data_IF_708171981067
#
_entry.id   IF_708171981067
#
_cell.length_a   1.000
_cell.length_b   1.000
_cell.length_c   1.000
_cell.angle_alpha   90.00
_cell.angle_beta   90.00
_cell.angle_gamma   90.00
#
_symmetry.space_group_name_H-M   'P 1'
#
loop_
_entity.id
_entity.type
_entity.pdbx_description
1 polymer ?
#
# COMPACT_ATOMS: atom_id res chain seq x y z
N UNK A 1 56.42 -17.85 8.50
CA UNK A 1 57.78 -17.04 9.52
C UNK A 1 58.34 -15.93 8.33
N UNK A 2 58.19 -14.83 8.85
CA UNK A 2 58.37 -13.69 8.59
C UNK A 2 59.10 -13.42 6.88
N UNK A 3 59.20 -11.39 6.41
CA UNK A 3 58.09 -11.22 5.39
C UNK A 3 58.45 -9.77 4.96
N UNK A 4 58.22 -9.07 4.40
CA UNK A 4 58.53 -7.69 3.80
C UNK A 4 58.97 -7.39 2.32
N UNK A 5 57.73 -6.91 1.48
CA UNK A 5 57.69 -5.85 0.67
C UNK A 5 59.01 -5.16 -0.32
N UNK A 6 58.24 -4.95 -1.11
CA UNK A 6 58.90 -4.39 -2.09
C UNK A 6 57.79 -3.53 -3.68
N UNK A 7 57.50 -2.48 -3.55
CA UNK A 7 57.75 -1.33 -4.77
C UNK A 7 56.87 -2.30 -5.79
N UNK A 8 55.86 -1.57 -6.77
CA UNK A 8 55.75 0.06 -6.69
C UNK A 8 54.57 0.54 -7.78
N UNK A 9 54.05 1.76 -7.75
CA UNK A 9 53.64 2.51 -8.29
C UNK A 9 53.58 2.61 -10.30
N UNK A 10 52.43 2.88 -10.39
CA UNK A 10 52.54 3.14 -12.14
C UNK A 10 52.03 2.56 -13.30
N UNK A 11 50.48 2.70 -13.38
CA UNK A 11 50.60 2.59 -15.48
C UNK A 11 49.59 3.46 -15.25
N UNK A 12 49.39 4.66 -15.44
CA UNK A 12 48.05 5.47 -16.07
C UNK A 12 49.51 5.81 -17.74
N UNK A 13 48.66 5.41 -18.81
CA UNK A 13 49.14 6.33 -20.13
C UNK A 13 48.45 5.56 -21.22
N UNK A 14 47.42 5.36 -21.48
CA UNK A 14 47.11 5.15 -23.05
C UNK A 14 45.99 5.98 -23.42
N UNK A 15 46.54 7.58 -23.46
CA UNK A 15 45.15 8.38 -24.53
C UNK A 15 46.25 8.60 -25.86
N UNK A 16 45.46 8.60 -26.89
CA UNK A 16 45.50 9.43 -28.15
C UNK A 16 44.90 8.41 -29.25
N UNK A 17 44.19 9.26 -30.06
CA UNK A 17 43.19 10.23 -30.48
C UNK A 17 42.21 10.10 -31.74
N UNK A 18 41.57 11.14 -32.03
CA UNK A 18 40.73 11.22 -33.33
C UNK A 18 39.74 12.33 -33.02
N UNK A 19 39.52 13.38 -33.11
CA UNK A 19 39.25 14.34 -32.94
C UNK A 19 38.68 14.44 -34.46
N UNK A 20 37.32 14.86 -34.48
CA UNK A 20 36.50 15.99 -35.69
C UNK A 20 35.39 16.51 -35.25
N UNK A 21 34.75 17.82 -35.22
CA UNK A 21 33.81 18.47 -34.59
C UNK A 21 33.60 19.67 -34.04
N UNK A 22 34.08 20.50 -34.45
CA UNK A 22 34.55 21.93 -34.05
C UNK A 22 33.22 22.80 -34.71
N UNK A 23 32.19 23.21 -33.31
CA UNK A 23 31.26 23.98 -33.20
C UNK A 23 30.21 24.25 -32.18
N UNK A 24 30.29 25.19 -31.24
CA UNK A 24 31.01 26.81 -31.68
C UNK A 24 30.06 27.65 -30.86
N UNK A 25 29.82 27.42 -29.23
CA UNK A 25 29.34 29.07 -29.23
C UNK A 25 28.10 28.32 -28.12
N UNK A 26 28.31 28.81 -27.07
CA UNK A 26 27.27 29.46 -25.76
C UNK A 26 27.14 28.56 -24.22
N UNK A 27 28.54 28.87 -23.94
CA UNK A 27 27.75 28.49 -22.25
C UNK A 27 26.98 29.52 -21.42
N UNK A 28 25.55 28.99 -21.52
CA UNK A 28 24.97 29.16 -20.67
C UNK A 28 25.22 28.76 -19.59
N UNK A 29 25.51 29.55 -18.32
CA UNK A 29 25.70 29.59 -16.79
C UNK A 29 24.94 28.36 -16.08
N UNK A 30 25.68 27.77 -15.38
CA UNK A 30 24.78 26.57 -14.94
C UNK A 30 24.07 27.18 -14.01
N UNK A 31 22.53 27.35 -14.43
CA UNK A 31 21.38 27.41 -13.82
C UNK A 31 21.18 26.97 -12.33
N UNK A 32 21.33 27.43 -10.97
CA UNK A 32 20.63 26.92 -9.79
C UNK A 32 19.35 26.40 -10.62
N UNK A 33 19.38 25.17 -10.05
CA UNK A 33 18.13 24.71 -10.28
C UNK A 33 17.27 24.99 -9.09
N UNK A 34 16.62 25.91 -9.17
CA UNK A 34 15.42 26.55 -7.85
C UNK A 34 14.65 25.47 -7.53
N UNK A 35 14.72 25.08 -6.43
CA UNK A 35 13.49 24.33 -5.69
C UNK A 35 12.09 24.66 -6.60
N UNK A 36 11.29 24.35 -6.99
CA UNK A 36 9.88 24.80 -6.85
C UNK A 36 9.47 25.47 -5.70
N UNK A 37 8.45 26.54 -6.06
CA UNK A 37 8.16 27.40 -4.75
C UNK A 37 7.16 26.86 -4.68
N UNK A 38 6.38 26.14 -5.36
CA UNK A 38 4.89 26.06 -5.02
C UNK A 38 4.69 24.48 -5.14
N UNK A 39 3.31 23.80 -4.43
CA UNK A 39 3.03 22.69 -5.08
C UNK A 39 1.31 22.48 -5.33
N UNK A 40 1.80 22.26 -6.44
CA UNK A 40 0.47 21.21 -7.25
C UNK A 40 -0.13 19.99 -6.61
N UNK A 41 -1.30 20.28 -6.49
CA UNK A 41 -1.76 18.74 -6.78
C UNK A 41 -2.87 18.50 -7.92
N UNK A 42 -2.53 17.53 -8.10
CA UNK A 42 -2.90 16.69 -9.44
C UNK A 42 -3.64 15.29 -9.42
N UNK A 43 -4.99 15.17 -10.16
CA UNK A 43 -5.79 13.99 -9.76
C UNK A 43 -6.90 14.08 -10.73
N UNK A 44 -7.71 12.84 -10.17
CA UNK A 44 -8.75 12.01 -11.07
C UNK A 44 -9.82 12.29 -10.03
N UNK A 45 -11.32 13.02 -10.14
CA UNK A 45 -12.32 13.25 -9.50
C UNK A 45 -13.14 11.92 -9.79
N UNK A 46 -13.50 10.75 -9.30
CA UNK A 46 -14.21 9.86 -10.12
C UNK A 46 -15.13 8.59 -8.99
N UNK A 47 -16.71 8.78 -9.45
CA UNK A 47 -17.49 7.74 -8.73
C UNK A 47 -17.59 6.28 -9.96
N UNK A 48 -18.17 7.43 -11.24
CA UNK A 48 -17.61 7.77 -12.53
C UNK A 48 -16.60 8.58 -12.83
N UNK A 49 -16.20 9.29 -13.60
CA UNK A 49 -15.33 9.97 -14.13
C UNK A 49 -16.38 11.35 -14.35
N UNK A 50 -15.74 12.76 -13.46
CA UNK A 50 -16.92 13.40 -13.21
C UNK A 50 -16.39 13.78 -14.03
N UNK A 51 -16.99 14.11 -15.67
CA UNK A 51 -16.63 15.13 -16.50
C UNK A 51 -17.23 16.85 -16.41
N UNK A 52 -16.23 17.76 -16.34
CA UNK A 52 -16.97 18.80 -16.53
C UNK A 52 -17.60 19.31 -14.96
N UNK A 53 -17.14 18.41 -13.59
CA UNK A 53 -17.21 18.57 -12.44
C UNK A 53 -16.52 19.61 -11.85
N UNK A 54 -16.45 19.79 -10.57
CA UNK A 54 -15.97 21.10 -9.80
C UNK A 54 -14.76 20.29 -9.02
N UNK A 55 -13.64 21.13 -8.67
CA UNK A 55 -12.94 20.39 -7.76
C UNK A 55 -12.57 21.73 -6.44
N UNK A 56 -12.94 21.48 -5.09
CA UNK A 56 -12.20 22.51 -4.67
C UNK A 56 -11.33 21.99 -3.32
N UNK A 57 -10.01 22.97 -2.90
CA UNK A 57 -9.24 22.33 -2.24
C UNK A 57 -9.19 23.75 -0.95
N UNK A 58 -9.66 22.90 0.36
CA UNK A 58 -10.13 23.72 1.41
C UNK A 58 -8.89 23.83 2.90
N UNK A 59 -8.54 24.40 3.42
CA UNK A 59 -7.53 24.85 4.69
C UNK A 59 -8.54 24.30 5.72
N UNK A 60 -8.04 24.30 6.55
CA UNK A 60 -9.10 24.21 8.03
C UNK A 60 -8.37 25.18 9.08
N UNK A 61 -9.33 26.05 9.70
CA UNK A 61 -8.92 26.66 11.03
C UNK A 61 -8.23 25.61 12.29
N UNK A 62 -7.53 26.25 13.21
CA UNK A 62 -7.18 26.01 14.61
C UNK A 62 -7.94 24.83 15.11
N UNK A 63 -9.02 25.16 14.99
CA UNK A 63 -10.41 24.07 15.65
C UNK A 63 -10.14 22.87 15.03
N UNK A 64 -9.54 23.09 13.46
CA UNK A 64 -9.73 21.48 12.85
C UNK A 64 -10.98 21.20 12.65
N UNK A 65 -12.20 22.21 12.89
CA UNK A 65 -13.36 22.04 12.01
C UNK A 65 -14.06 21.95 10.93
N UNK A 66 -14.29 20.90 9.97
CA UNK A 66 -14.71 21.38 8.60
C UNK A 66 -15.63 21.88 8.31
N UNK A 67 -16.61 22.54 9.21
CA UNK A 67 -17.57 23.08 9.36
C UNK A 67 -17.23 24.16 8.99
N UNK A 68 -16.02 25.06 9.62
CA UNK A 68 -15.35 25.90 9.13
C UNK A 68 -14.00 26.27 7.97
N UNK A 69 -14.19 25.60 7.39
CA UNK A 69 -13.06 25.40 6.17
C UNK A 69 -12.84 26.68 5.36
N UNK A 70 -11.68 26.92 5.43
CA UNK A 70 -11.54 27.79 4.19
C UNK A 70 -10.87 27.82 2.89
N UNK A 71 -11.68 28.54 1.94
CA UNK A 71 -11.41 27.95 0.75
C UNK A 71 -10.08 28.26 0.41
N UNK A 72 -8.68 27.56 0.05
CA UNK A 72 -7.39 27.53 -0.01
C UNK A 72 -7.43 28.50 -1.55
N UNK A 73 -7.46 27.87 -2.62
CA UNK A 73 -7.62 28.64 -4.23
C UNK A 73 -9.04 28.60 -4.77
N UNK A 74 -8.91 29.03 -5.99
CA UNK A 74 -10.47 29.00 -7.11
C UNK A 74 -10.54 27.89 -6.87
N UNK A 75 -11.60 27.63 -7.35
CA UNK A 75 -12.41 26.29 -7.59
C UNK A 75 -12.14 25.73 -9.41
N UNK A 76 -11.71 24.77 -9.34
CA UNK A 76 -10.99 24.10 -10.81
C UNK A 76 -12.12 23.09 -11.51
N UNK A 77 -12.76 23.40 -13.10
CA UNK A 77 -13.32 22.40 -13.59
C UNK A 77 -12.59 21.02 -14.02
N UNK A 78 -12.86 19.98 -14.19
CA UNK A 78 -12.17 19.01 -14.03
C UNK A 78 -12.01 18.43 -15.73
N UNK A 79 -11.33 18.12 -16.14
CA UNK A 79 -11.19 17.55 -17.87
C UNK A 79 -12.35 17.05 -18.45
N UNK A 80 -13.51 17.78 -19.33
CA UNK A 80 -14.08 16.82 -19.91
C UNK A 80 -14.43 15.38 -20.27
N UNK A 81 -13.22 15.12 -20.59
CA UNK A 81 -12.52 13.76 -21.40
C UNK A 81 -12.28 12.57 -20.08
N UNK A 82 -11.43 12.94 -18.88
CA UNK A 82 -11.52 11.79 -18.25
C UNK A 82 -11.52 12.66 -16.84
N UNK A 83 -11.87 13.28 -16.43
CA UNK A 83 -12.46 14.23 -15.25
C UNK A 83 -10.96 14.36 -14.15
N UNK A 84 -10.18 14.32 -14.85
CA UNK A 84 -8.56 14.72 -14.54
C UNK A 84 -8.41 16.43 -13.58
N UNK A 85 -7.73 17.10 -12.92
CA UNK A 85 -7.88 18.17 -12.36
C UNK A 85 -6.21 18.61 -11.93
N UNK A 86 -6.08 19.93 -11.98
CA UNK A 86 -4.96 20.38 -11.46
C UNK A 86 -5.04 21.56 -10.58
N UNK A 87 -4.75 22.10 -9.14
CA UNK A 87 -4.39 23.05 -8.92
C UNK A 87 -3.07 23.25 -7.85
N UNK A 88 -2.94 24.55 -8.27
CA UNK A 88 -1.92 25.17 -7.35
C UNK A 88 -2.32 25.44 -6.24
N UNK A 89 -1.62 24.96 -5.01
CA UNK A 89 -1.89 25.52 -3.18
C UNK A 89 -0.99 26.30 -3.06
N UNK A 90 0.04 26.75 -3.68
CA UNK A 90 1.32 27.96 -3.22
C UNK A 90 1.88 27.16 -2.71
N UNK A 91 2.70 28.23 -1.47
CA UNK A 91 3.38 27.90 -0.76
C UNK A 91 2.73 26.82 1.04
N UNK A 92 1.54 26.58 0.41
CA UNK A 92 0.65 26.24 1.49
C UNK A 92 1.44 24.65 1.96
N UNK A 93 1.39 24.60 3.38
CA UNK A 93 1.57 23.13 4.49
C UNK A 93 0.50 22.96 5.14
N UNK A 94 0.59 21.55 5.31
CA UNK A 94 -0.54 21.18 6.44
C UNK A 94 -1.63 20.26 5.63
N UNK A 95 -2.37 20.22 6.18
CA UNK A 95 -3.62 19.58 6.03
C UNK A 95 -4.65 20.57 5.24
N UNK A 96 -4.78 19.31 4.17
CA UNK A 96 -6.12 20.06 3.15
C UNK A 96 -6.97 19.15 2.62
N UNK A 97 -8.11 19.74 2.60
CA UNK A 97 -9.69 18.91 2.06
C UNK A 97 -9.42 19.28 1.19
N UNK A 98 -10.04 18.12 0.09
CA UNK A 98 -10.47 18.70 -1.62
C UNK A 98 -11.83 17.97 -1.28
N UNK A 99 -12.85 18.13 -2.50
CA UNK A 99 -14.37 18.36 -2.40
C UNK A 99 -14.47 18.22 -3.80
N UNK A 100 -14.88 17.32 -4.23
CA UNK A 100 -15.59 16.93 -5.65
C UNK A 100 -16.77 16.83 -5.80
N UNK A 101 -17.54 17.85 -6.76
CA UNK A 101 -19.07 17.65 -6.98
C UNK A 101 -19.38 17.53 -8.65
N UNK A 102 -20.41 17.11 -8.89
CA UNK A 102 -20.84 17.07 -10.42
C UNK A 102 -21.62 16.20 -10.62
N UNK A 103 -21.16 15.71 -12.04
CA UNK A 103 -22.21 14.61 -12.44
C UNK A 103 -20.89 13.94 -13.21
N UNK A 104 -21.62 12.04 -13.00
CA UNK A 104 -20.95 11.04 -13.76
C UNK A 104 -21.87 9.92 -14.33
N UNK A 105 -21.19 9.21 -15.06
CA UNK A 105 -21.76 8.60 -16.15
C UNK A 105 -21.93 6.87 -14.75
N UNK A 106 -22.69 5.98 -14.17
CA UNK A 106 -23.02 5.03 -13.29
C UNK A 106 -22.18 3.93 -14.34
N UNK A 107 -21.37 3.37 -13.71
CA UNK A 107 -20.56 2.31 -14.33
C UNK A 107 -21.78 0.50 -14.50
N UNK A 108 -22.71 0.68 -13.50
CA UNK A 108 -23.58 -0.24 -12.55
C UNK A 108 -24.83 -0.25 -13.89
N UNK A 109 -25.35 0.69 -14.49
CA UNK A 109 -26.32 1.14 -15.22
C UNK A 109 -26.71 1.69 -16.26
N UNK A 110 -25.27 2.66 -16.65
CA UNK A 110 -24.93 3.59 -18.03
C UNK A 110 -25.70 4.97 -18.04
N UNK A 111 -26.34 5.19 -16.01
CA UNK A 111 -27.25 6.68 -16.12
C UNK A 111 -26.38 7.51 -15.73
N UNK A 112 -27.02 8.88 -16.47
CA UNK A 112 -26.37 9.73 -15.56
C UNK A 112 -26.45 10.31 -14.45
N UNK A 113 -25.59 10.27 -13.51
CA UNK A 113 -26.46 10.78 -11.96
C UNK A 113 -25.61 11.65 -11.57
N UNK A 114 -26.01 12.51 -10.55
CA UNK A 114 -25.06 13.76 -9.83
C UNK A 114 -24.98 13.10 -8.28
N UNK A 115 -23.95 13.55 -8.17
CA UNK A 115 -23.59 13.85 -7.06
C UNK A 115 -24.58 14.37 -5.50
N UNK A 116 -25.19 13.77 -4.88
CA UNK A 116 -25.76 14.23 -3.54
C UNK A 116 -25.28 14.92 -2.91
N UNK A 117 -24.02 14.99 -2.58
CA UNK A 117 -23.00 15.28 -1.46
C UNK A 117 -21.54 15.34 -2.43
N UNK A 118 -20.95 16.24 -2.27
CA UNK A 118 -19.31 15.72 -2.65
C UNK A 118 -18.37 14.91 -2.11
N UNK A 119 -17.77 14.38 -3.02
CA UNK A 119 -16.81 13.43 -2.39
C UNK A 119 -15.72 13.96 -2.12
N UNK A 120 -14.80 13.57 -1.05
CA UNK A 120 -13.68 14.54 -0.42
C UNK A 120 -12.44 13.37 -0.38
N UNK A 121 -11.64 14.09 -0.33
CA UNK A 121 -10.20 13.27 -0.22
C UNK A 121 -9.47 14.41 0.88
N UNK A 122 -8.26 14.10 2.07
CA UNK A 122 -7.53 14.73 2.81
C UNK A 122 -6.24 13.81 3.01
N UNK A 123 -5.42 15.10 3.07
CA UNK A 123 -3.97 14.71 3.14
C UNK A 123 -3.26 15.76 4.17
N UNK A 124 -1.86 15.35 3.96
CA UNK A 124 -1.40 16.46 4.53
C UNK A 124 0.37 16.47 4.05
N UNK A 125 0.78 17.93 3.60
CA UNK A 125 0.99 18.56 2.33
C UNK A 125 2.85 19.26 3.39
N UNK A 126 3.73 17.77 3.56
CA UNK A 126 4.65 17.58 4.46
C UNK A 126 5.62 18.71 3.85
N UNK A 127 5.84 19.30 2.85
CA UNK A 127 6.89 20.47 2.51
C UNK A 127 6.47 21.19 1.03
N UNK A 128 6.74 22.22 0.79
CA UNK A 128 6.44 23.02 0.06
C UNK A 128 7.09 22.47 -1.66
N UNK A 129 6.63 22.49 -2.46
CA UNK A 129 7.24 22.02 -3.94
C UNK A 129 6.85 21.07 -4.68
N UNK A 130 6.58 20.97 -5.96
CA UNK A 130 6.18 19.60 -6.30
C UNK A 130 5.36 19.53 -7.05
N UNK A 131 4.49 18.08 -7.11
CA UNK A 131 3.44 17.67 -7.23
C UNK A 131 2.84 16.46 -6.42
N UNK A 132 1.63 16.53 -6.04
CA UNK A 132 1.27 15.53 -5.29
C UNK A 132 -0.28 14.93 -5.70
N UNK A 133 -0.11 13.43 -6.15
CA UNK A 133 -1.51 13.36 -6.59
C UNK A 133 -2.72 12.86 -5.81
N UNK A 134 -3.84 13.04 -6.12
CA UNK A 134 -4.75 12.56 -4.98
C UNK A 134 -6.36 12.39 -6.05
N UNK A 135 -6.86 10.93 -6.21
CA UNK A 135 -7.42 10.75 -6.48
C UNK A 135 -9.19 11.34 -5.44
N UNK A 136 -10.31 11.66 -6.22
CA UNK A 136 -10.88 12.18 -5.39
C UNK A 136 -11.97 11.66 -5.55
N UNK A 137 -12.63 10.20 -4.54
CA UNK A 137 -13.38 8.69 -4.49
C UNK A 137 -14.55 8.62 -4.08
N UNK A 138 -15.14 7.40 -4.32
CA UNK A 138 -15.58 6.35 -2.59
C UNK A 138 -14.58 6.26 -1.61
N UNK A 139 -13.75 5.68 -2.01
CA UNK A 139 -12.51 5.23 -0.85
C UNK A 139 -12.06 6.48 -0.60
N UNK A 140 -11.45 7.27 -1.01
CA UNK A 140 -11.05 8.54 -0.02
C UNK A 140 -11.99 9.21 0.48
N UNK A 141 -13.41 9.42 0.26
CA UNK A 141 -14.11 9.48 0.81
C UNK A 141 -14.60 8.84 2.24
N UNK A 142 -14.27 7.70 2.70
CA UNK A 142 -14.53 6.40 3.21
C UNK A 142 -13.17 6.80 4.27
N UNK A 143 -12.20 7.13 3.60
CA UNK A 143 -10.60 7.79 4.77
C UNK A 143 -10.99 9.11 5.33
N UNK A 144 -12.09 9.98 4.79
CA UNK A 144 -11.93 11.10 5.52
C UNK A 144 -12.85 11.41 6.30
N UNK A 145 -13.91 10.08 6.05
CA UNK A 145 -15.24 9.98 6.84
C UNK A 145 -14.37 8.81 8.47
N UNK A 146 -13.84 8.37 8.07
CA UNK A 146 -12.77 7.04 9.01
C UNK A 146 -12.33 7.92 10.30
N UNK A 147 -11.18 9.30 9.41
CA UNK A 147 -10.68 10.29 9.77
C UNK A 147 -11.36 11.20 10.97
N UNK A 148 -13.07 11.47 10.79
CA UNK A 148 -13.27 12.35 11.40
C UNK A 148 -14.21 11.47 12.30
N UNK A 149 -13.91 10.41 12.67
CA UNK A 149 -14.78 9.53 13.29
C UNK A 149 -13.70 8.96 14.77
N UNK A 150 -15.06 10.07 15.55
CA UNK A 150 -14.48 9.61 17.54
C UNK A 150 -15.59 8.92 17.92
N UNK A 151 -14.97 7.87 18.73
CA UNK A 151 -15.64 6.69 19.22
C UNK A 151 -17.16 6.05 18.66
N UNK A 152 -17.11 6.03 17.17
CA UNK A 152 -17.89 4.92 16.54
C UNK A 152 -18.69 6.21 15.74
N UNK A 153 -18.52 7.62 15.47
CA UNK A 153 -19.59 8.36 15.54
C UNK A 153 -18.71 9.48 14.95
N UNK A 154 -19.25 9.88 13.16
CA UNK A 154 -18.61 10.84 12.59
C UNK A 154 -18.80 11.97 13.13
N UNK A 155 -17.90 12.97 13.38
CA UNK A 155 -17.41 13.64 14.39
C UNK A 155 -17.15 15.28 13.24
N UNK A 156 -16.80 16.23 13.42
CA UNK A 156 -16.20 17.71 12.54
C UNK A 156 -14.81 17.93 12.14
N UNK A 157 -13.93 16.87 13.08
CA UNK A 157 -12.60 17.62 13.54
C UNK A 157 -11.67 16.74 13.03
N UNK A 158 -11.13 17.08 11.87
CA UNK A 158 -10.09 16.57 11.13
C UNK A 158 -8.51 16.69 11.58
N UNK A 159 -7.72 16.01 11.85
CA UNK A 159 -6.71 15.81 12.24
C UNK A 159 -5.60 14.97 11.57
N UNK A 160 -4.58 15.57 11.71
CA UNK A 160 -3.55 15.45 10.43
C UNK A 160 -2.62 13.95 10.74
N UNK A 161 -2.95 13.46 11.72
CA UNK A 161 -2.66 11.84 12.69
C UNK A 161 -3.57 10.64 11.74
N UNK A 162 -5.03 11.62 11.81
CA UNK A 162 -6.34 10.41 11.59
C UNK A 162 -6.30 10.60 10.68
N UNK A 163 -6.12 11.49 9.73
CA UNK A 163 -6.09 11.41 8.03
C UNK A 163 -5.07 10.50 7.42
N UNK A 164 -3.65 10.58 8.06
CA UNK A 164 -2.68 9.63 7.59
C UNK A 164 -2.59 8.43 7.73
N UNK A 165 -3.15 7.83 9.43
CA UNK A 165 -4.10 6.72 9.80
C UNK A 165 -4.87 5.96 8.91
N UNK A 166 -5.73 6.67 8.78
CA UNK A 166 -6.89 6.47 7.50
C UNK A 166 -6.29 6.37 6.30
N UNK A 167 -5.90 6.90 5.48
CA UNK A 167 -5.38 6.90 4.45
C UNK A 167 -4.65 5.38 3.81
N UNK A 168 -3.35 5.22 5.02
CA UNK A 168 -2.43 4.37 5.56
C UNK A 168 -3.13 2.95 5.46
N UNK A 169 -4.61 2.93 6.20
CA UNK A 169 -5.19 1.83 6.48
C UNK A 169 -5.56 1.06 5.25
N UNK A 170 -6.56 2.20 4.11
CA UNK A 170 -6.99 1.64 3.46
C UNK A 170 -6.13 1.31 2.41
N UNK A 171 -5.01 2.05 2.12
CA UNK A 171 -4.03 1.39 1.12
C UNK A 171 -3.23 0.54 1.65
N UNK A 172 -3.57 -0.08 2.50
CA UNK A 172 -3.04 -1.20 3.24
C UNK A 172 -3.96 -2.49 2.83
N UNK A 173 -5.24 -2.92 2.53
CA UNK A 173 -6.48 -3.42 2.68
C UNK A 173 -6.31 -3.51 1.35
N UNK A 174 -6.47 -2.43 -0.28
CA UNK A 174 -6.90 -2.34 -1.12
C UNK A 174 -5.69 -2.94 -1.60
N UNK A 175 -5.55 -3.19 -2.98
CA UNK A 175 -4.77 -3.83 -4.05
C UNK A 175 -3.77 -2.80 -4.69
N UNK A 176 -4.14 -1.25 -4.40
CA UNK A 176 -3.83 -0.20 -5.09
C UNK A 176 -3.98 1.41 -3.99
N UNK A 177 -3.25 2.03 -4.02
CA UNK A 177 -3.09 3.49 -3.38
C UNK A 177 -3.90 4.50 -3.52
N UNK A 178 -5.14 4.52 -3.09
CA UNK A 178 -5.93 5.57 -2.87
C UNK A 178 -5.29 7.20 -3.19
N UNK A 179 -3.98 7.37 -2.74
CA UNK A 179 -3.63 8.74 -2.64
C UNK A 179 -2.30 8.59 -3.97
N UNK A 180 -1.78 7.44 -4.47
CA UNK A 180 -1.14 7.63 -5.47
C UNK A 180 -1.39 6.83 -6.53
N UNK A 181 -1.98 5.98 -6.75
CA UNK A 181 -2.98 5.18 -8.14
C UNK A 181 -4.06 6.44 -8.35
N UNK A 182 -3.93 6.41 -9.93
CA UNK A 182 -5.04 7.50 -10.29
C UNK A 182 -6.24 6.63 -11.16
N UNK A 183 -7.27 6.28 -11.23
CA UNK A 183 -8.17 5.22 -12.16
C UNK A 183 -8.23 6.27 -13.05
N UNK A 184 -8.90 4.94 -13.91
CA UNK A 184 -8.98 5.71 -15.44
C UNK A 184 -10.13 5.56 -15.80
N UNK A 185 -10.71 6.03 -17.04
CA UNK A 185 -12.05 5.46 -18.04
C UNK A 185 -11.73 3.78 -17.39
N UNK A 186 -13.75 3.44 -17.27
CA UNK A 186 -13.51 2.56 -17.52
C UNK A 186 -13.98 1.92 -18.66
N UNK A 187 -13.18 1.81 -19.55
CA UNK A 187 -13.08 1.59 -21.50
C UNK A 187 -12.20 0.86 -21.32
N UNK A 188 -11.76 -0.31 -22.38
CA UNK A 188 -11.33 -1.34 -22.67
C UNK A 188 -9.71 -0.38 -23.16
N UNK A 189 -10.24 0.63 -24.00
CA UNK A 189 -8.42 1.31 -24.69
C UNK A 189 -7.84 1.85 -23.42
N UNK A 190 -8.80 2.43 -22.86
CA UNK A 190 -8.13 2.90 -21.27
C UNK A 190 -7.44 2.50 -20.34
N UNK A 191 -7.69 1.19 -20.28
CA UNK A 191 -7.27 0.10 -19.18
C UNK A 191 -6.05 -0.14 -20.29
N UNK A 192 -6.10 -0.84 -21.30
CA UNK A 192 -4.79 -1.17 -21.94
C UNK A 192 -3.63 -0.54 -21.66
N UNK A 193 -2.48 -0.75 -21.17
CA UNK A 193 -1.65 -0.32 -20.81
C UNK A 193 -1.15 0.37 -20.09
N UNK A 194 -2.19 0.82 -19.12
CA UNK A 194 -1.95 1.10 -17.79
C UNK A 194 -1.46 0.08 -16.91
N UNK A 195 -1.06 0.16 -15.32
CA UNK A 195 -0.42 -0.81 -14.68
C UNK A 195 -1.57 -1.71 -13.69
N UNK A 196 -1.13 -2.90 -13.15
CA UNK A 196 -2.28 -3.37 -12.54
C UNK A 196 -3.19 -2.61 -11.56
N UNK A 197 -2.60 -1.76 -10.86
CA UNK A 197 -2.76 -1.37 -9.51
C UNK A 197 -4.16 -0.22 -9.81
N UNK A 198 -4.04 0.29 -11.33
CA UNK A 198 -4.42 1.51 -11.73
C UNK A 198 -5.81 1.11 -12.44
N UNK A 199 -5.73 -0.18 -13.34
CA UNK A 199 -6.79 -0.95 -13.66
C UNK A 199 -8.14 -1.29 -12.17
N UNK A 200 -7.21 -2.11 -11.52
CA UNK A 200 -7.93 -2.64 -10.12
C UNK A 200 -8.39 -1.42 -9.38
N UNK A 201 -8.16 -0.28 -9.65
CA UNK A 201 -8.82 0.98 -9.26
C UNK A 201 -9.66 1.23 -9.59
N UNK A 202 -10.30 1.46 -11.41
CA UNK A 202 -11.05 1.34 -12.08
C UNK A 202 -12.39 0.45 -12.05
N UNK A 203 -11.61 -0.50 -11.61
CA UNK A 203 -12.52 -2.27 -11.46
C UNK A 203 -13.19 -2.09 -10.00
N UNK A 204 -12.12 -1.51 -8.79
CA UNK A 204 -12.92 -1.19 -7.66
C UNK A 204 -14.44 -0.22 -7.19
N UNK A 205 -13.84 0.67 -8.20
CA UNK A 205 -14.86 2.10 -8.23
C UNK A 205 -16.40 1.53 -8.94
N UNK A 206 -15.98 0.65 -10.06
CA UNK A 206 -17.29 -0.53 -10.74
C UNK A 206 -18.21 -1.15 -9.70
N UNK A 207 -17.11 -1.87 -8.77
CA UNK A 207 -17.83 -2.64 -7.93
C UNK A 207 -18.36 -1.91 -6.58
N UNK A 208 -18.44 -0.53 -6.36
CA UNK A 208 -18.84 0.29 -5.59
C UNK A 208 -20.08 0.86 -6.36
N UNK A 209 -19.96 1.15 -7.47
CA UNK A 209 -21.37 1.18 -8.72
C UNK A 209 -22.44 0.11 -8.56
N UNK A 210 -21.73 -1.09 -8.35
CA UNK A 210 -22.92 -2.30 -8.12
C UNK A 210 -23.68 -2.20 -6.53
N UNK A 211 -22.20 -1.81 -5.78
CA UNK A 211 -23.08 -2.21 -4.46
C UNK A 211 -23.94 -1.33 -4.06
N UNK A 212 -24.18 0.17 -4.52
CA UNK A 212 -24.60 1.56 -4.59
C UNK A 212 -26.01 1.02 -5.46
N UNK A 213 -26.31 0.60 -6.03
CA UNK A 213 -27.65 -0.27 -6.47
C UNK A 213 -28.66 -0.77 -5.80
N UNK A 214 -28.01 -1.18 -4.50
CA UNK A 214 -28.76 -2.08 -3.46
C UNK A 214 -29.02 -1.04 -2.83
N UNK A 215 -28.26 0.09 -2.04
CA UNK A 215 -28.03 0.82 -0.70
C UNK A 215 -27.94 2.20 -0.77
N UNK A 216 -27.46 2.51 -2.06
CA UNK A 216 -27.02 3.97 -2.42
C UNK A 216 -25.46 4.12 -1.95
N UNK A 217 -24.81 5.43 -2.59
CA UNK A 217 -23.50 5.11 -2.54
C UNK A 217 -23.21 5.93 -1.35
N UNK A 218 -23.73 6.30 -0.40
CA UNK A 218 -23.40 6.83 1.01
C UNK A 218 -23.73 5.69 1.66
N UNK A 219 -24.74 4.89 1.64
CA UNK A 219 -24.81 3.68 2.14
C UNK A 219 -24.11 2.98 2.22
N UNK A 220 -23.58 2.24 0.87
CA UNK A 220 -21.72 1.55 1.03
C UNK A 220 -20.71 2.17 1.39
N UNK A 221 -21.02 3.57 1.70
CA UNK A 221 -19.09 4.89 1.92
C UNK A 221 -19.76 4.22 3.42
N UNK A 222 -20.32 4.24 4.53
CA UNK A 222 -20.97 4.40 5.14
C UNK A 222 -20.81 2.93 6.34
N UNK A 223 -21.12 1.91 5.63
CA UNK A 223 -21.03 0.11 5.86
C UNK A 223 -19.38 0.16 5.85
N UNK A 224 -18.85 0.66 4.92
CA UNK A 224 -17.53 0.28 4.84
C UNK A 224 -16.33 1.28 5.95
N UNK A 225 -17.08 2.74 6.48
CA UNK A 225 -16.36 3.19 7.41
C UNK A 225 -16.77 2.30 8.94
N UNK A 226 -17.79 1.90 8.69
CA UNK A 226 -18.45 1.49 10.09
C UNK A 226 -17.07 0.38 10.58
N UNK A 227 -17.22 -0.61 9.48
CA UNK A 227 -16.24 -2.29 9.32
C UNK A 227 -14.93 -1.53 9.99
N UNK A 228 -14.46 -0.72 9.28
CA UNK A 228 -12.91 -0.06 9.35
C UNK A 228 -12.67 0.56 10.44
N UNK A 229 -13.27 1.35 11.04
CA UNK A 229 -13.43 1.98 12.72
C UNK A 229 -13.41 0.43 13.57
N UNK A 230 -14.50 -0.49 13.33
CA UNK A 230 -14.70 -1.23 14.55
C UNK A 230 -13.95 -2.08 14.93
N UNK A 231 -12.83 -2.52 13.29
CA UNK A 231 -11.84 -3.87 13.09
C UNK A 231 -11.12 -3.39 12.79
N UNK A 232 -10.28 -2.66 12.11
CA UNK A 232 -9.72 -2.34 11.32
C UNK A 232 -9.57 -3.22 10.16
N UNK A 233 -10.42 -3.33 9.53
CA UNK A 233 -11.00 -4.24 8.20
C UNK A 233 -12.19 -4.33 7.34
N UNK A 234 -12.53 -4.71 6.29
CA UNK A 234 -13.69 -5.64 6.36
C UNK A 234 -13.92 -6.84 6.51
N UNK A 235 -15.07 -6.84 6.70
CA UNK A 235 -16.09 -8.19 7.04
C UNK A 235 -15.62 -9.17 5.97
N UNK A 236 -15.71 -10.41 6.07
CA UNK A 236 -16.00 -11.01 5.07
C UNK A 236 -16.70 -11.25 4.01
N UNK A 237 -18.18 -10.85 4.67
CA UNK A 237 -19.47 -10.36 4.16
C UNK A 237 -19.26 -9.41 3.11
N UNK A 238 -18.86 -8.43 3.64
CA UNK A 238 -18.07 -7.16 2.91
C UNK A 238 -17.46 -7.48 1.43
N UNK A 239 -16.61 -8.24 1.82
CA UNK A 239 -15.21 -9.08 0.77
C UNK A 239 -15.93 -9.56 -0.18
N UNK A 240 -17.01 -10.78 -0.26
CA UNK A 240 -17.83 -11.58 -1.04
C UNK A 240 -19.22 -10.55 -1.30
N UNK A 241 -19.55 -9.40 -0.73
CA UNK A 241 -20.22 -8.42 -1.31
C UNK A 241 -19.61 -7.51 -2.61
N UNK A 242 -18.48 -7.06 -2.16
CA UNK A 242 -17.38 -6.74 -3.49
C UNK A 242 -17.33 -7.14 -4.49
N UNK A 243 -16.33 -8.67 -4.56
CA UNK A 243 -15.90 -9.74 -4.75
C UNK A 243 -17.64 -10.10 -5.79
N UNK A 244 -18.42 -10.45 -5.47
CA UNK A 244 -20.03 -10.52 -6.10
C UNK A 244 -20.39 -9.54 -7.06
N UNK A 245 -20.12 -8.22 -6.40
CA UNK A 245 -20.58 -6.65 -7.41
C UNK A 245 -19.58 -7.04 -8.41
N UNK A 246 -18.52 -7.64 -9.02
CA UNK A 246 -17.77 -7.66 -10.06
C UNK A 246 -17.75 -9.19 -10.62
N UNK A 247 -18.43 -10.25 -10.09
CA UNK A 247 -17.88 -11.39 -10.82
C UNK A 247 -19.60 -12.33 -10.49
N UNK A 248 -20.03 -11.88 -10.07
CA UNK A 248 -21.69 -12.94 -9.74
C UNK A 248 -22.21 -12.41 -11.32
N UNK A 249 -21.80 -14.06 -11.78
CA UNK A 249 -22.49 -14.42 -13.28
C UNK A 249 -23.58 -13.57 -13.92
N UNK A 250 -24.60 -13.43 -13.07
CA UNK A 250 -26.07 -13.14 -13.48
C UNK A 250 -26.42 -11.10 -13.16
N UNK A 251 -25.99 -10.94 -11.87
CA UNK A 251 -25.55 -9.22 -11.11
C UNK A 251 -24.24 -8.87 -11.32
N UNK A 252 -23.33 -9.36 -11.48
CA UNK A 252 -21.89 -8.54 -11.21
C UNK A 252 -21.72 -7.69 -12.66
N UNK A 253 -20.71 -6.72 -12.25
CA UNK A 253 -20.42 -6.06 -13.33
C UNK A 253 -19.89 -6.67 -14.52
N UNK A 254 -18.81 -7.52 -14.19
CA UNK A 254 -18.60 -8.46 -15.49
C UNK A 254 -19.13 -9.30 -16.73
N UNK A 255 -20.83 -9.07 -16.26
CA UNK A 255 -22.03 -9.99 -16.96
C UNK A 255 -22.97 -8.39 -17.32
N UNK A 256 -22.50 -7.48 -16.92
CA UNK A 256 -23.51 -6.14 -17.10
C UNK A 256 -23.15 -5.91 -18.84
N UNK A 257 -24.11 -5.54 -19.62
CA UNK A 257 -24.00 -4.76 -20.76
C UNK A 257 -23.50 -3.48 -20.54
N UNK A 258 -22.74 -2.39 -19.43
CA UNK A 258 -22.33 -1.42 -19.41
C UNK A 258 -20.25 -1.32 -18.77
N UNK A 259 -20.55 -2.92 -19.12
CA UNK A 259 -18.99 -3.36 -19.16
C UNK A 259 -18.39 -3.22 -20.06
N UNK A 260 -17.88 -1.72 -20.35
CA UNK A 260 -16.85 -1.51 -21.38
C UNK A 260 -15.35 -1.73 -21.01
N UNK A 261 -14.91 -2.96 -20.13
CA UNK A 261 -13.27 -2.44 -19.36
C UNK A 261 -12.85 -3.46 -20.15
N UNK A 262 -13.47 -4.59 -20.75
CA UNK A 262 -12.94 -5.95 -21.16
C UNK A 262 -12.83 -6.70 -20.55
N UNK A 263 -12.60 -7.09 -19.27
CA UNK A 263 -12.77 -7.68 -17.83
C UNK A 263 -13.70 -8.96 -17.70
N UNK A 264 -13.84 -10.15 -17.76
CA UNK A 264 -14.68 -11.00 -17.62
C UNK A 264 -14.65 -11.85 -16.03
N UNK A 265 -13.31 -11.84 -15.28
CA UNK A 265 -13.18 -12.20 -14.29
C UNK A 265 -12.45 -11.08 -12.99
N UNK A 266 -12.20 -11.39 -11.75
CA UNK A 266 -11.18 -10.70 -11.50
C UNK A 266 -9.71 -10.60 -11.41
N UNK A 267 -9.12 -9.63 -11.31
CA UNK A 267 -7.93 -9.41 -11.33
C UNK A 267 -6.80 -10.18 -10.18
N UNK A 268 -6.12 -10.76 -10.50
CA UNK A 268 -4.78 -11.02 -9.37
C UNK A 268 -5.07 -10.11 -8.17
N UNK A 269 -5.22 -8.42 -8.04
CA UNK A 269 -4.88 -7.68 -7.27
C UNK A 269 -6.72 -7.64 -6.44
N UNK A 270 -7.87 -7.73 -7.14
CA UNK A 270 -8.75 -7.72 -6.47
C UNK A 270 -9.16 -8.94 -6.25
N UNK A 271 -8.83 -10.47 -6.69
CA UNK A 271 -9.20 -11.31 -5.41
C UNK A 271 -8.12 -11.10 -4.37
N UNK A 272 -7.50 -10.23 -4.15
CA UNK A 272 -6.99 -9.89 -2.64
C UNK A 272 -7.56 -8.76 -2.05
N UNK A 273 -8.74 -8.41 -2.26
CA UNK A 273 -9.13 -7.02 -2.13
C UNK A 273 -9.50 -7.31 -0.59
N UNK A 274 -9.52 -6.60 0.73
CA UNK A 274 -9.65 -6.60 1.91
C UNK A 274 -8.74 -7.79 2.70
N UNK A 275 -7.59 -8.00 1.99
CA UNK A 275 -6.37 -8.88 2.71
C UNK A 275 -5.91 -7.71 3.44
N UNK A 276 -5.46 -8.45 4.81
CA UNK A 276 -4.51 -6.96 5.66
C UNK A 276 -3.59 -7.89 5.89
N UNK A 277 -2.54 -6.30 6.69
CA UNK A 277 -0.63 -7.23 7.31
C UNK A 277 -1.36 -7.71 8.28
N UNK A 278 -0.46 -8.96 8.81
CA UNK A 278 -0.61 -9.61 9.95
C UNK A 278 0.96 -9.50 10.31
N UNK A 279 1.51 -9.22 11.58
CA UNK A 279 2.96 -9.21 11.66
C UNK A 279 2.91 -10.38 12.73
N UNK A 280 3.74 -11.40 12.05
CA UNK A 280 4.28 -12.60 12.79
C UNK A 280 5.79 -12.43 13.84
N UNK A 281 5.61 -12.89 14.89
CA UNK A 281 6.68 -12.85 15.61
C UNK A 281 7.03 -14.67 16.08
N UNK A 282 8.39 -14.06 15.72
CA UNK A 282 8.90 -15.91 15.94
C UNK A 282 10.30 -16.07 16.81
N UNK A 283 10.01 -17.17 18.05
CA UNK A 283 10.80 -16.72 19.22
C UNK A 283 12.28 -18.73 19.46
N UNK A 284 12.72 -18.70 19.80
CA UNK A 284 13.40 -19.57 20.16
C UNK A 284 13.31 -19.83 21.24
N UNK A 285 12.57 -21.11 21.93
CA UNK A 285 12.62 -21.46 23.22
C UNK A 285 13.48 -22.66 23.40
N UNK A 286 14.16 -22.66 24.65
CA UNK A 286 14.97 -23.09 25.16
C UNK A 286 16.07 -23.16 25.92
N UNK A 287 16.28 -24.43 26.83
CA UNK A 287 16.99 -24.10 27.97
C UNK A 287 18.68 -23.60 27.76
N UNK A 288 19.21 -22.57 27.21
CA UNK A 288 20.23 -22.59 26.61
C UNK A 288 21.15 -22.56 27.57
N UNK A 289 22.54 -22.94 28.14
CA UNK A 289 23.50 -22.54 28.78
C UNK A 289 23.96 -21.02 28.67
N UNK A 290 24.50 -20.34 29.26
CA UNK A 290 24.90 -18.91 29.27
C UNK A 290 25.71 -19.07 28.08
N UNK A 291 26.79 -20.10 27.86
CA UNK A 291 27.78 -19.75 26.79
C UNK A 291 27.33 -20.06 25.64
N UNK A 292 25.91 -21.23 25.60
CA UNK A 292 25.05 -21.98 23.84
C UNK A 292 24.57 -20.21 23.20
N UNK A 293 25.26 -19.39 22.46
CA UNK A 293 24.92 -18.80 21.80
C UNK A 293 24.53 -18.96 20.14
N UNK A 294 22.73 -18.72 19.83
CA UNK A 294 22.89 -19.22 18.63
C UNK A 294 23.24 -18.41 17.55
N UNK A 295 24.31 -18.90 17.17
CA UNK A 295 25.19 -18.29 15.41
C UNK A 295 24.16 -18.23 14.24
N UNK A 296 23.77 -19.22 13.99
CA UNK A 296 22.80 -19.90 12.78
C UNK A 296 21.76 -20.69 13.22
N UNK A 297 20.05 -20.15 12.41
CA UNK A 297 19.03 -20.56 12.67
C UNK A 297 18.44 -21.44 11.75
N UNK A 298 18.13 -22.00 10.89
CA UNK A 298 17.40 -22.53 9.80
C UNK A 298 16.09 -22.98 9.61
N UNK A 299 14.82 -22.66 9.29
CA UNK A 299 13.99 -23.01 9.32
C UNK A 299 12.49 -22.84 8.52
N UNK A 300 11.73 -24.05 8.47
CA UNK A 300 10.73 -23.54 7.20
C UNK A 300 9.19 -23.43 8.35
N UNK A 301 8.63 -22.36 7.96
CA UNK A 301 7.38 -22.30 8.86
C UNK A 301 5.87 -22.81 7.48
N UNK A 302 5.57 -23.62 7.93
CA UNK A 302 4.20 -23.53 6.94
C UNK A 302 3.09 -22.72 7.95
N UNK A 303 2.57 -21.80 6.97
CA UNK A 303 1.45 -20.62 6.75
C UNK A 303 -0.05 -21.28 6.87
N UNK A 304 -0.60 -20.98 8.24
CA UNK A 304 -2.18 -21.27 7.68
C UNK A 304 -3.11 -21.00 6.85
N UNK A 305 -4.19 -21.86 5.88
CA UNK A 305 -4.32 -21.65 4.97
C UNK A 305 -5.37 -20.19 5.43
N UNK A 306 -5.52 -19.18 3.84
CA UNK A 306 -5.58 -18.02 4.20
C UNK A 306 -4.66 -16.84 4.83
N UNK A 307 -3.10 -17.51 4.90
CA UNK A 307 -2.02 -16.76 4.94
C UNK A 307 -0.69 -16.96 3.75
N UNK A 308 -0.03 -15.82 3.31
CA UNK A 308 0.56 -15.71 2.61
C UNK A 308 1.86 -14.88 3.03
N UNK A 309 2.82 -14.63 2.09
CA UNK A 309 4.00 -13.46 2.03
C UNK A 309 3.28 -12.92 0.89
N UNK A 310 4.21 -11.90 1.17
CA UNK A 310 4.23 -10.52 -0.34
C UNK A 310 5.56 -11.41 -1.18
N UNK A 311 5.21 -11.78 -2.55
CA UNK A 311 6.07 -12.40 -3.13
C UNK A 311 6.63 -11.63 -4.84
N UNK A 312 7.85 -11.17 -4.88
CA UNK A 312 8.27 -10.47 -6.24
C UNK A 312 7.27 -11.58 -7.10
N UNK A 313 7.79 -10.77 -8.69
CA UNK A 313 7.76 -11.35 -9.64
C UNK A 313 8.26 -13.30 -10.15
N UNK A 314 9.30 -12.96 -9.00
CA UNK A 314 9.95 -13.97 -9.30
C UNK A 314 9.85 -15.39 -8.48
N UNK A 315 8.64 -14.94 -7.50
CA UNK A 315 8.13 -15.87 -6.20
C UNK A 315 8.89 -15.89 -4.83
N UNK A 316 10.04 -14.93 -5.07
CA UNK A 316 10.61 -14.76 -4.05
C UNK A 316 10.31 -13.98 -2.99
N UNK A 317 9.85 -13.98 -1.42
CA UNK A 317 9.97 -12.73 -0.54
C UNK A 317 10.14 -11.51 -0.87
N UNK A 318 9.35 -10.58 -0.81
CA UNK A 318 9.65 -9.29 -1.23
C UNK A 318 10.86 -9.11 -0.04
N UNK A 319 12.09 -7.51 -0.21
CA UNK A 319 12.49 -7.18 0.78
C UNK A 319 11.90 -6.63 1.62
N UNK A 320 12.25 -7.26 3.24
CA UNK A 320 12.07 -6.45 4.67
C UNK A 320 10.41 -7.10 4.86
N UNK A 321 10.34 -8.18 3.87
CA UNK A 321 8.79 -9.44 3.77
C UNK A 321 9.50 -9.94 5.91
N UNK A 322 10.77 -10.23 6.08
CA UNK A 322 11.18 -11.21 7.10
C UNK A 322 12.43 -10.56 7.68
N UNK A 323 12.40 -9.90 8.85
CA UNK A 323 13.30 -8.80 9.11
C UNK A 323 14.19 -9.68 10.74
N UNK A 324 15.23 -9.24 10.92
CA UNK A 324 16.00 -9.56 11.97
C UNK A 324 14.66 -8.99 13.26
N UNK A 325 14.57 -9.36 14.68
CA UNK A 325 14.03 -8.63 16.01
C UNK A 325 14.59 -8.95 17.01
N UNK A 326 14.08 -8.94 17.78
CA UNK A 326 14.47 -8.70 19.55
C UNK A 326 15.72 -9.22 19.55
N UNK A 327 16.30 -10.36 20.05
CA UNK A 327 17.51 -10.58 20.31
C UNK A 327 18.05 -10.68 19.35
N UNK A 328 18.01 -10.86 18.23
CA UNK A 328 18.75 -11.06 17.19
C UNK A 328 18.74 -10.19 15.91
N UNK A 329 17.89 -8.57 16.59
CA UNK A 329 17.90 -7.33 15.81
C UNK A 329 19.50 -6.93 15.26
N UNK A 330 20.51 -6.90 15.81
CA UNK A 330 22.00 -6.14 15.25
C UNK A 330 22.82 -7.25 14.94
N UNK A 331 23.27 -7.26 13.86
CA UNK A 331 24.42 -8.04 13.17
C UNK A 331 24.05 -9.24 12.93
N UNK A 332 22.62 -9.39 12.35
CA UNK A 332 21.90 -10.77 11.57
C UNK A 332 21.65 -10.53 10.28
N UNK A 333 21.95 -11.75 9.69
CA UNK A 333 21.66 -11.54 8.28
C UNK A 333 20.66 -12.54 7.46
N UNK A 334 19.70 -12.87 7.06
CA UNK A 334 19.17 -13.74 6.17
C UNK A 334 19.67 -14.13 4.92
N UNK A 335 19.60 -15.56 4.80
CA UNK A 335 19.47 -15.67 3.52
C UNK A 335 18.78 -15.66 2.73
N UNK A 336 18.89 -15.41 1.62
CA UNK A 336 17.26 -15.25 0.21
C UNK A 336 16.59 -16.28 0.93
N UNK A 337 15.20 -15.75 1.87
CA UNK A 337 13.93 -16.30 1.78
C UNK A 337 13.51 -17.14 0.29
N UNK A 338 12.85 -18.43 0.89
CA UNK A 338 11.96 -19.40 -0.05
C UNK A 338 10.84 -19.01 0.11
N UNK A 339 9.75 -19.08 -0.68
CA UNK A 339 8.06 -19.29 -0.94
C UNK A 339 7.76 -20.18 -1.58
N UNK A 340 7.18 -21.15 -1.20
CA UNK A 340 6.35 -22.54 -1.85
C UNK A 340 5.00 -22.10 -1.66
N UNK A 341 4.28 -21.47 -2.66
CA UNK A 341 2.46 -21.12 -2.68
C UNK A 341 1.99 -22.75 -2.82
N UNK A 342 2.44 -23.69 -3.22
CA UNK A 342 1.59 -24.96 -3.03
C UNK A 342 1.27 -25.59 -2.22
N UNK A 343 2.76 -25.41 -0.97
CA UNK A 343 2.81 -25.91 0.31
C UNK A 343 2.33 -25.01 1.20
N UNK A 344 2.45 -23.27 1.43
CA UNK A 344 2.13 -22.10 1.91
C UNK A 344 3.35 -22.54 3.21
N UNK A 345 4.80 -22.79 2.57
CA UNK A 345 5.63 -23.14 3.19
C UNK A 345 6.55 -21.78 3.06
N UNK A 346 7.10 -21.27 4.00
CA UNK A 346 8.35 -20.20 4.10
C UNK A 346 9.48 -20.64 4.71
N UNK A 347 10.31 -20.64 4.00
CA UNK A 347 11.63 -20.93 4.30
C UNK A 347 12.92 -20.01 4.23
N UNK A 348 13.69 -20.06 5.57
CA UNK A 348 14.97 -19.24 5.65
C UNK A 348 15.55 -19.64 6.47
N UNK A 349 16.69 -19.00 6.65
CA UNK A 349 18.05 -18.96 7.40
C UNK A 349 18.35 -17.62 8.26
N UNK A 350 18.78 -17.64 9.06
CA UNK A 350 19.13 -16.24 9.79
C UNK A 350 20.44 -16.83 10.20
N UNK A 351 21.94 -15.97 10.22
CA UNK A 351 23.04 -15.88 10.36
C UNK A 351 23.43 -14.89 11.32
N UNK A 352 23.84 -14.72 12.60
CA UNK A 352 23.92 -13.45 13.61
C UNK A 352 25.76 -13.22 14.04
N UNK A 353 26.58 -12.71 14.02
CA UNK A 353 27.61 -11.97 14.16
C UNK A 353 27.63 -12.10 15.51
N UNK A 354 26.97 -11.38 16.27
CA UNK A 354 27.32 -11.38 17.72
C UNK A 354 26.76 -12.63 18.70
N UNK A 355 25.13 -13.28 17.38
CA UNK A 355 24.96 -14.44 18.48
C UNK A 355 23.60 -14.28 18.96
N UNK A 356 22.69 -14.89 19.47
CA UNK A 356 21.51 -14.83 20.43
C UNK A 356 21.26 -15.91 21.36
N UNK A 357 20.32 -15.47 22.30
CA UNK A 357 19.89 -16.36 23.14
C UNK A 357 18.15 -16.45 22.49
N UNK A 358 17.85 -17.22 23.72
CA UNK A 358 16.36 -17.67 23.77
C UNK A 358 15.09 -16.44 23.60
N UNK A 359 14.46 -16.12 22.55
CA UNK A 359 13.16 -15.17 22.76
C UNK A 359 13.18 -14.63 21.29
N UNK A 360 12.86 -13.28 21.23
CA UNK A 360 12.09 -13.17 19.24
C UNK A 360 13.76 -13.08 19.06
N UNK A 361 13.23 -13.44 18.04
CA UNK A 361 14.36 -13.47 16.66
C UNK A 361 14.44 -12.80 15.25
N UNK A 362 13.03 -13.12 15.21
CA UNK A 362 12.49 -12.50 13.74
C UNK A 362 10.95 -12.23 13.54
N UNK A 363 10.53 -11.27 12.78
CA UNK A 363 9.36 -10.83 12.38
C UNK A 363 9.10 -11.14 10.40
N UNK A 364 7.98 -11.58 10.80
CA UNK A 364 7.44 -11.64 9.28
C UNK A 364 6.51 -11.13 8.70
N UNK A 365 6.30 -10.16 7.88
CA UNK A 365 4.62 -9.68 7.59
C UNK A 365 4.34 -10.40 6.70
N UNK A 366 3.11 -11.06 7.05
CA UNK A 366 2.32 -11.23 6.43
C UNK A 366 0.95 -10.97 5.80
N UNK A 367 0.64 -11.79 4.55
CA UNK A 367 -0.74 -10.98 3.76
C UNK A 367 -1.91 -12.36 4.36
N UNK A 368 -3.16 -11.66 5.15
CA UNK A 368 -3.79 -12.92 5.29
C UNK A 368 -5.46 -12.01 5.05
N UNK A 369 -5.88 -13.32 4.96
CA UNK A 369 -7.44 -13.03 4.23
C UNK A 369 -8.34 -12.70 4.96
N UNK A 370 -9.56 -11.86 4.85
CA UNK A 370 -10.48 -11.90 5.62
C UNK A 370 -11.26 -12.96 5.46
N UNK A 371 -11.20 -14.27 4.73
CA UNK A 371 -12.29 -15.17 4.62
C UNK A 371 -11.70 -16.35 5.74
N UNK A 372 -10.80 -16.10 6.99
CA UNK A 372 -10.28 -17.08 7.97
C UNK A 372 -9.89 -15.89 9.23
N UNK A 373 -10.99 -16.61 9.79
CA UNK A 373 -10.38 -16.14 11.42
C UNK A 373 -9.80 -15.62 11.38
N UNK A 374 -8.93 -14.74 12.67
CA UNK A 374 -7.76 -14.38 13.31
C UNK A 374 -7.25 -15.53 13.39
N UNK A 375 -5.96 -15.92 12.73
CA UNK A 375 -4.95 -16.77 13.16
C UNK A 375 -4.77 -17.61 14.57
N UNK A 376 -4.80 -18.06 14.97
CA UNK A 376 -3.75 -18.41 16.72
C UNK A 376 -2.15 -19.09 16.74
N UNK A 377 -1.79 -18.28 17.48
CA UNK A 377 -0.17 -18.78 17.42
C UNK A 377 0.21 -20.23 17.13
N UNK A 378 -0.93 -21.15 17.63
CA UNK A 378 -0.81 -22.34 17.51
C UNK A 378 -1.19 -22.69 15.77
N UNK A 379 -1.68 -22.14 15.14
CA UNK A 379 -1.92 -22.58 13.53
C UNK A 379 -0.33 -22.38 12.85
N UNK A 380 0.45 -22.02 13.39
CA UNK A 380 1.79 -22.49 13.03
C UNK A 380 2.83 -23.40 13.25
N UNK A 381 3.09 -23.81 11.96
CA UNK A 381 4.13 -25.09 12.39
C UNK A 381 5.68 -24.66 11.70
N UNK A 382 6.79 -24.94 12.62
CA UNK A 382 8.21 -25.05 12.21
C UNK A 382 8.19 -26.53 12.04
N UNK A 383 9.33 -26.42 10.98
CA UNK A 383 9.92 -28.03 10.00
C UNK A 383 11.12 -27.51 9.90
N UNK A 384 12.24 -28.35 9.84
CA UNK A 384 13.64 -28.61 9.07
C UNK A 384 13.99 -27.22 10.11
N UNK A 385 14.07 -27.50 11.35
CA UNK A 385 14.95 -26.57 12.26
C UNK A 385 15.96 -27.18 12.70
N UNK A 386 16.99 -26.39 11.78
CA UNK A 386 18.45 -26.57 12.40
C UNK A 386 19.34 -25.20 13.41
N UNK A 387 19.85 -25.44 13.99
CA UNK A 387 20.36 -24.67 15.32
C UNK A 387 21.89 -24.95 15.43
N UNK A 388 22.52 -23.74 14.84
CA UNK A 388 24.17 -23.77 14.77
C UNK A 388 25.01 -22.54 15.50
N UNK A 389 25.81 -23.19 16.36
CA UNK A 389 27.16 -22.25 17.62
C UNK A 389 27.77 -21.59 16.57
N UNK A 390 28.77 -20.57 16.89
CA UNK A 390 30.09 -20.20 16.39
C UNK A 390 30.83 -21.33 15.71
N UNK A 391 31.21 -22.50 16.23
CA UNK A 391 31.69 -23.74 16.00
C UNK A 391 31.28 -24.52 14.47
N UNK A 392 29.72 -23.94 14.58
CA UNK A 392 28.99 -24.93 13.30
C UNK A 392 28.18 -26.15 14.01
N UNK A 393 28.48 -26.16 15.53
CA UNK A 393 28.24 -27.45 16.35
C UNK A 393 26.80 -27.31 16.57
N UNK A 394 26.02 -28.55 15.88
CA UNK A 394 24.34 -28.21 16.28
C UNK A 394 23.85 -28.20 17.79
N UNK A 395 22.96 -27.30 18.19
CA UNK A 395 22.50 -27.21 19.55
C UNK A 395 21.28 -28.24 19.54
N UNK A 396 21.27 -28.88 20.38
CA UNK A 396 20.24 -29.69 20.75
C UNK A 396 19.18 -29.39 21.31
N UNK A 397 19.50 -28.12 22.25
CA UNK A 397 18.75 -27.57 23.61
C UNK A 397 17.57 -26.64 23.26
N UNK A 398 17.76 -26.63 21.87
CA UNK A 398 16.57 -25.77 21.25
C UNK A 398 14.97 -26.75 21.41
N UNK A 399 14.39 -26.77 22.74
CA UNK A 399 13.37 -27.60 22.63
C UNK A 399 11.88 -27.15 21.49
N UNK A 400 11.94 -25.70 21.66
CA UNK A 400 10.70 -25.51 20.31
C UNK A 400 10.80 -24.27 19.93
N UNK A 401 10.56 -23.99 18.49
CA UNK A 401 10.13 -22.66 17.37
C UNK A 401 8.85 -22.23 18.14
N UNK A 402 8.27 -21.02 18.55
CA UNK A 402 7.04 -20.84 18.92
C UNK A 402 6.65 -19.27 18.36
N UNK A 403 5.61 -19.14 18.39
CA UNK A 403 5.20 -17.85 17.24
C UNK A 403 4.10 -17.00 18.32
N UNK A 404 4.10 -15.77 17.59
CA UNK A 404 3.42 -14.97 18.02
C UNK A 404 2.86 -13.84 17.23
N UNK A 405 1.43 -13.50 16.96
CA UNK A 405 0.79 -13.05 16.27
C UNK A 405 0.56 -11.50 16.51
N UNK A 406 1.23 -10.29 15.94
CA UNK A 406 0.60 -8.93 16.00
C UNK A 406 -0.28 -8.59 15.65
N UNK A 407 -1.22 -7.90 15.17
CA UNK A 407 -2.16 -7.33 14.84
C UNK A 407 -2.01 -5.74 14.87
#
# INVERSE_FOLDING_TARGET
MNPYKIIGTIFAMMALTLLNGCGGGGSSSGGVITPPTTTAITGVASKGMLKGGTVKVYTLPASRDINQKQLLTAAVVTSSIDGRYQINIGSHTGLVLLEASGSYTNEADGTRKTLDAPLRAALVIGSVGGTVNVAITPFTEVAVRLALTVNGTQGTILREEAVTAANALLTGLLPFDILSDLPVEPLNSELNGVSAPRQDYTLALAAVSKLATSSSLTGVIEDYRKQLFNTGRFSLAAVNAFKAALNDPATGFFASAFNNTGYQALTAGLEKFGYYTTTLKIYATGNFATTDIIKGIQLAITLPAGMSVKTGTDSLPLAGIITASGNAAIGSYFEPAGYNSSTNTLSFALISSTGFGSGEFATVMLQTSPTISPPVNTSFTASNVTVVTKGGESITDLTTVSFAIVN
#
